data_IF_966748501564
#
_entry.id   IF_966748501564
#
_cell.length_a   1.000
_cell.length_b   1.000
_cell.length_c   1.000
_cell.angle_alpha   90.00
_cell.angle_beta   90.00
_cell.angle_gamma   90.00
#
_symmetry.space_group_name_H-M   'P 1'
#
loop_
_entity.id
_entity.type
_entity.pdbx_description
1 polymer ?
#
# COMPACT_ATOMS: atom_id res chain seq x y z
N UNK A 1 7.42 -96.61 -12.72
CA UNK A 1 6.18 -96.89 -14.22
C UNK A 1 6.26 -95.55 -14.76
N UNK A 2 6.97 -95.27 -15.96
CA UNK A 2 6.72 -94.00 -16.85
C UNK A 2 6.61 -92.83 -16.72
N UNK A 3 6.86 -91.34 -17.17
CA UNK A 3 8.10 -91.74 -17.85
C UNK A 3 7.87 -89.86 -18.42
N UNK A 4 9.13 -88.71 -17.91
CA UNK A 4 9.16 -87.53 -19.10
C UNK A 4 8.22 -86.53 -19.53
N UNK A 5 8.32 -85.28 -19.19
CA UNK A 5 8.91 -84.29 -20.29
C UNK A 5 8.72 -82.99 -19.60
N UNK A 6 9.12 -81.81 -19.75
CA UNK A 6 9.25 -80.45 -19.47
C UNK A 6 8.60 -79.86 -20.48
N UNK A 7 7.67 -78.61 -19.64
CA UNK A 7 7.80 -77.57 -21.16
C UNK A 7 7.58 -76.27 -19.94
N UNK A 8 8.01 -75.03 -20.45
CA UNK A 8 8.51 -73.78 -19.71
C UNK A 8 7.52 -73.08 -20.48
N UNK A 9 7.44 -71.29 -19.41
CA UNK A 9 6.90 -70.03 -19.86
C UNK A 9 6.18 -69.78 -18.93
N UNK A 10 6.31 -68.74 -17.80
CA UNK A 10 5.30 -68.01 -17.77
C UNK A 10 4.91 -66.74 -17.80
N UNK A 11 3.70 -66.15 -17.94
CA UNK A 11 3.64 -65.07 -18.72
C UNK A 11 4.59 -63.83 -17.52
N UNK A 12 5.11 -63.33 -18.37
CA UNK A 12 5.75 -61.57 -18.14
C UNK A 12 4.82 -60.79 -17.84
N UNK A 13 5.01 -59.30 -17.57
CA UNK A 13 4.45 -58.45 -17.60
C UNK A 13 3.95 -58.06 -19.05
N UNK A 14 3.06 -58.16 -20.20
CA UNK A 14 3.75 -57.11 -20.96
C UNK A 14 3.45 -55.62 -20.72
N UNK A 15 4.17 -55.22 -21.15
CA UNK A 15 4.15 -53.74 -21.18
C UNK A 15 3.00 -53.17 -21.96
N UNK A 16 2.27 -51.96 -20.83
CA UNK A 16 0.85 -51.45 -21.24
C UNK A 16 1.81 -50.52 -22.19
N UNK A 17 1.68 -50.25 -23.34
CA UNK A 17 1.71 -49.70 -24.67
C UNK A 17 1.39 -48.13 -24.50
N UNK A 18 1.76 -47.48 -24.43
CA UNK A 18 1.83 -45.72 -24.56
C UNK A 18 0.75 -45.38 -25.35
N UNK A 19 0.01 -45.90 -26.23
CA UNK A 19 -1.35 -45.83 -27.78
C UNK A 19 -2.33 -45.60 -27.03
N UNK A 20 -2.86 -45.52 -25.61
CA UNK A 20 -4.45 -45.21 -25.12
C UNK A 20 -4.41 -43.36 -24.44
N UNK A 21 -3.05 -42.88 -24.74
CA UNK A 21 -3.00 -41.31 -24.64
C UNK A 21 -3.18 -40.70 -25.43
N UNK A 22 -3.89 -40.97 -26.53
CA UNK A 22 -4.46 -40.00 -27.73
C UNK A 22 -5.31 -40.94 -28.42
N UNK A 23 -6.10 -40.97 -28.18
CA UNK A 23 -7.55 -41.83 -29.36
C UNK A 23 -7.67 -40.51 -31.09
N UNK A 24 -6.66 -39.78 -31.15
CA UNK A 24 -6.94 -39.00 -31.91
C UNK A 24 -6.18 -39.38 -33.61
N UNK A 25 -4.73 -40.18 -33.45
CA UNK A 25 -3.71 -40.58 -34.05
C UNK A 25 -4.01 -41.69 -34.76
N UNK A 26 -5.24 -42.68 -34.35
CA UNK A 26 -5.37 -43.93 -35.28
C UNK A 26 -6.86 -43.92 -35.55
N UNK A 27 -7.40 -42.81 -36.20
CA UNK A 27 -8.30 -43.60 -36.83
C UNK A 27 -8.51 -43.10 -38.42
N UNK A 28 -9.16 -43.66 -39.75
CA UNK A 28 -9.12 -43.15 -40.52
C UNK A 28 -9.45 -41.95 -40.92
N UNK A 29 -8.38 -41.13 -41.75
CA UNK A 29 -8.79 -39.76 -42.21
C UNK A 29 -9.96 -39.37 -42.62
N UNK A 30 -11.07 -39.43 -41.73
CA UNK A 30 -12.00 -38.68 -42.20
C UNK A 30 -12.23 -37.21 -41.62
N UNK A 31 -13.12 -36.49 -43.09
CA UNK A 31 -13.22 -34.89 -42.37
C UNK A 31 -13.37 -34.52 -40.97
N UNK A 32 -13.69 -35.27 -40.21
CA UNK A 32 -14.33 -35.18 -38.72
C UNK A 32 -13.22 -35.85 -37.99
N UNK A 33 -12.48 -36.45 -38.90
CA UNK A 33 -11.33 -36.49 -37.60
C UNK A 33 -10.27 -35.59 -37.85
N UNK A 34 -10.08 -34.73 -39.14
CA UNK A 34 -9.67 -33.30 -39.57
C UNK A 34 -9.88 -31.91 -38.70
N UNK A 35 -11.61 -32.18 -38.58
CA UNK A 35 -11.88 -31.09 -37.66
C UNK A 35 -11.43 -31.31 -36.18
N UNK A 36 -11.63 -32.26 -35.92
CA UNK A 36 -11.48 -32.64 -34.26
C UNK A 36 -9.76 -32.22 -34.19
N UNK A 37 -8.97 -32.58 -34.71
CA UNK A 37 -7.28 -32.33 -34.74
C UNK A 37 -7.14 -30.68 -34.96
N UNK A 38 -7.93 -30.06 -35.80
CA UNK A 38 -7.68 -28.68 -36.15
C UNK A 38 -8.52 -27.84 -34.46
N UNK A 39 -8.98 -28.06 -34.29
CA UNK A 39 -10.17 -27.85 -33.06
C UNK A 39 -9.65 -27.84 -31.79
N UNK A 40 -8.15 -29.20 -31.65
CA UNK A 40 -7.43 -29.41 -30.66
C UNK A 40 -6.59 -28.72 -30.79
N UNK A 41 -6.05 -28.65 -31.86
CA UNK A 41 -4.61 -27.62 -32.36
C UNK A 41 -4.98 -26.02 -31.76
N UNK A 42 -6.12 -25.50 -31.92
CA UNK A 42 -6.24 -24.01 -31.98
C UNK A 42 -6.64 -24.34 -30.21
N UNK A 43 -7.62 -25.06 -29.74
CA UNK A 43 -7.28 -25.05 -28.23
C UNK A 43 -6.51 -24.79 -27.43
N UNK A 44 -5.45 -25.94 -28.22
CA UNK A 44 -4.08 -25.38 -27.97
C UNK A 44 -3.39 -24.31 -27.61
N UNK A 45 -3.03 -23.79 -28.80
CA UNK A 45 -2.90 -22.51 -29.12
C UNK A 45 -3.53 -21.36 -28.59
N UNK A 46 -5.29 -21.19 -28.33
CA UNK A 46 -5.42 -20.15 -27.51
C UNK A 46 -5.05 -20.47 -26.10
N UNK A 47 -4.90 -21.97 -25.51
CA UNK A 47 -4.48 -22.02 -24.17
C UNK A 47 -3.17 -21.16 -23.94
N UNK A 48 -1.99 -21.37 -25.09
CA UNK A 48 -1.15 -21.24 -25.34
C UNK A 48 -1.01 -19.39 -25.20
N UNK A 49 -1.97 -19.30 -25.96
CA UNK A 49 -1.65 -17.28 -25.65
C UNK A 49 -2.33 -16.88 -24.66
N UNK A 50 -3.49 -17.69 -23.83
CA UNK A 50 -4.14 -17.22 -22.52
C UNK A 50 -3.14 -17.34 -21.46
N UNK A 51 -2.20 -18.32 -21.55
CA UNK A 51 -1.06 -18.49 -20.67
C UNK A 51 -0.19 -17.27 -20.50
N UNK A 52 -0.25 -17.26 -21.83
CA UNK A 52 1.55 -16.14 -22.47
C UNK A 52 2.06 -15.38 -21.50
N UNK A 53 0.86 -14.37 -20.24
CA UNK A 53 1.05 -13.49 -19.12
C UNK A 53 1.97 -14.01 -18.15
N UNK A 54 1.73 -15.44 -18.31
CA UNK A 54 2.26 -16.13 -16.65
C UNK A 54 3.51 -16.19 -17.02
N UNK A 55 4.48 -16.17 -18.12
CA UNK A 55 5.76 -16.38 -18.68
C UNK A 55 6.11 -15.25 -18.39
N UNK A 56 5.91 -13.85 -18.21
CA UNK A 56 6.34 -12.70 -17.82
C UNK A 56 6.61 -12.38 -16.29
N UNK A 57 5.96 -13.57 -15.72
CA UNK A 57 6.41 -12.80 -13.75
C UNK A 57 7.09 -12.76 -13.82
N UNK A 58 7.86 -11.70 -13.20
CA UNK A 58 9.11 -11.73 -12.32
C UNK A 58 9.52 -12.58 -11.17
N UNK A 59 10.53 -13.12 -11.11
CA UNK A 59 11.05 -14.47 -10.08
C UNK A 59 10.75 -14.11 -8.34
N UNK A 60 10.59 -12.83 -8.24
CA UNK A 60 10.26 -12.23 -6.94
C UNK A 60 8.33 -12.09 -6.42
N UNK A 61 7.31 -12.71 -7.83
CA UNK A 61 6.06 -12.28 -7.90
C UNK A 61 5.45 -13.39 -7.78
N UNK A 62 4.51 -14.00 -7.29
CA UNK A 62 3.43 -15.03 -7.07
C UNK A 62 2.69 -14.94 -8.08
N UNK A 63 2.20 -16.17 -8.61
CA UNK A 63 1.21 -16.24 -9.39
C UNK A 63 -0.11 -15.57 -8.73
N UNK A 64 -0.39 -16.10 -7.75
CA UNK A 64 -1.47 -15.40 -6.77
C UNK A 64 -1.30 -13.93 -6.65
N UNK A 65 -0.01 -13.38 -6.63
CA UNK A 65 0.39 -12.26 -6.46
C UNK A 65 -0.48 -11.19 -7.85
N UNK A 66 0.37 -12.18 -9.12
CA UNK A 66 0.12 -11.92 -10.31
C UNK A 66 -1.38 -11.72 -10.87
N UNK A 67 -2.10 -12.59 -10.28
CA UNK A 67 -3.73 -12.75 -10.45
C UNK A 67 -4.60 -12.12 -9.32
N UNK A 68 -4.48 -11.35 -8.33
CA UNK A 68 -4.93 -10.63 -7.15
C UNK A 68 -5.91 -9.51 -8.01
N UNK A 69 -7.28 -9.68 -7.54
CA UNK A 69 -8.14 -8.55 -7.79
C UNK A 69 -7.90 -7.30 -6.84
N UNK A 70 -8.26 -6.32 -7.54
CA UNK A 70 -8.23 -4.56 -6.81
C UNK A 70 -8.88 -5.23 -5.10
N UNK A 71 -8.72 -4.67 -4.56
CA UNK A 71 -8.84 -4.48 -3.33
C UNK A 71 -10.76 -4.48 -3.26
N UNK A 72 -11.49 -3.92 -3.88
CA UNK A 72 -12.70 -3.50 -3.82
C UNK A 72 -13.48 -4.47 -3.72
N UNK A 73 -12.75 -6.03 -4.92
CA UNK A 73 -13.58 -6.84 -5.80
C UNK A 73 -13.45 -8.22 -4.91
N UNK A 74 -12.23 -7.96 -3.71
CA UNK A 74 -11.48 -8.93 -2.93
C UNK A 74 -13.24 -10.15 -1.43
N UNK A 75 -13.19 -11.17 -1.66
CA UNK A 75 -13.91 -11.73 -0.83
C UNK A 75 -13.37 -12.04 0.50
N UNK A 76 -14.21 -11.93 1.76
CA UNK A 76 -13.23 -11.63 3.33
C UNK A 76 -12.64 -13.03 3.04
N UNK A 77 -13.05 -14.28 2.11
CA UNK A 77 -11.79 -15.41 2.22
C UNK A 77 -10.85 -14.97 0.97
N UNK A 78 -10.46 -14.88 0.26
CA UNK A 78 -9.63 -13.96 -0.30
C UNK A 78 -8.58 -12.98 0.48
N UNK A 79 -9.08 -11.61 1.10
CA UNK A 79 -8.59 -11.46 2.51
C UNK A 79 -7.96 -12.09 2.99
N UNK A 80 -8.48 -13.11 3.54
CA UNK A 80 -7.93 -13.66 5.05
C UNK A 80 -6.65 -14.92 4.07
N UNK A 81 -6.95 -15.10 3.08
CA UNK A 81 -5.36 -15.84 2.00
C UNK A 81 -4.41 -15.00 1.72
N UNK A 82 -4.58 -13.62 1.59
CA UNK A 82 -3.84 -12.72 1.21
C UNK A 82 -3.19 -12.26 2.51
N UNK A 83 -4.17 -11.79 3.51
CA UNK A 83 -3.14 -11.53 4.91
C UNK A 83 -2.46 -12.54 5.44
N UNK A 84 -2.88 -13.57 5.78
CA UNK A 84 -1.87 -14.47 5.77
C UNK A 84 -0.50 -14.84 5.13
N UNK A 85 -0.59 -14.47 3.70
CA UNK A 85 0.50 -14.75 2.98
C UNK A 85 1.49 -13.68 3.54
N UNK A 86 0.99 -12.75 3.48
CA UNK A 86 1.19 -11.32 3.68
C UNK A 86 2.33 -11.47 5.25
N UNK A 87 1.56 -11.82 5.93
CA UNK A 87 2.28 -12.54 7.54
C UNK A 87 3.35 -12.99 7.21
N UNK A 88 3.20 -14.47 6.82
CA UNK A 88 3.88 -15.04 5.95
C UNK A 88 5.60 -14.60 5.50
N UNK A 89 5.35 -13.90 4.83
CA UNK A 89 6.10 -12.94 3.74
C UNK A 89 6.94 -12.20 4.69
N UNK A 90 6.28 -11.56 5.88
CA UNK A 90 7.03 -10.54 6.42
C UNK A 90 7.90 -11.64 7.87
N UNK A 91 7.28 -12.15 8.28
CA UNK A 91 8.18 -13.33 9.05
C UNK A 91 9.60 -14.25 8.38
N UNK A 92 9.27 -14.21 6.81
CA UNK A 92 10.04 -14.86 6.29
C UNK A 92 11.46 -13.32 5.99
N UNK A 93 10.95 -12.67 5.40
CA UNK A 93 11.97 -10.98 4.86
C UNK A 93 12.61 -10.91 5.89
N UNK A 94 11.59 -10.69 7.50
CA UNK A 94 11.86 -9.42 8.18
C UNK A 94 12.14 -9.82 9.40
N UNK A 95 11.76 -11.36 9.68
CA UNK A 95 11.96 -12.12 11.32
C UNK A 95 11.26 -11.36 12.15
N UNK A 96 9.73 -10.83 11.79
CA UNK A 96 8.73 -10.49 12.57
C UNK A 96 7.58 -11.40 12.67
N UNK A 97 6.61 -11.47 13.49
CA UNK A 97 5.57 -12.03 13.41
C UNK A 97 4.26 -10.91 13.57
N UNK A 98 3.78 -10.82 12.89
CA UNK A 98 2.67 -9.67 12.40
C UNK A 98 1.39 -10.50 12.43
N UNK A 99 0.29 -9.25 12.52
CA UNK A 99 -1.22 -10.07 12.44
C UNK A 99 -1.45 -8.38 11.31
N UNK A 100 -2.50 -8.96 10.34
CA UNK A 100 -2.36 -7.89 9.25
C UNK A 100 -4.29 -8.10 9.62
N UNK A 101 -4.83 -7.09 9.52
CA UNK A 101 -5.99 -6.73 9.84
C UNK A 101 -6.87 -5.48 8.33
N UNK A 102 -7.88 -6.07 8.41
CA UNK A 102 -8.65 -4.82 7.36
C UNK A 102 -9.58 -3.69 7.82
N UNK A 103 -9.24 -2.74 8.56
CA UNK A 103 -9.67 -1.48 9.03
C UNK A 103 -10.66 -0.77 8.42
N UNK A 104 -12.09 -1.06 8.28
CA UNK A 104 -12.83 -0.31 7.77
C UNK A 104 -13.14 0.82 7.98
N UNK A 105 -13.53 1.92 7.26
CA UNK A 105 -13.69 3.38 7.29
C UNK A 105 -14.91 3.75 8.29
N UNK A 106 -15.04 4.66 9.22
CA UNK A 106 -15.76 4.69 10.02
C UNK A 106 -17.30 5.69 9.22
N UNK A 107 -18.42 5.03 9.35
CA UNK A 107 -19.68 5.37 8.38
C UNK A 107 -19.81 7.42 9.21
N UNK A 108 -20.29 8.18 8.64
CA UNK A 108 -20.29 9.31 9.08
C UNK A 108 -19.42 10.19 9.97
N UNK A 109 -17.59 9.80 9.55
CA UNK A 109 -16.62 10.22 10.49
C UNK A 109 -16.16 10.99 9.12
N UNK A 110 -15.41 12.03 9.48
CA UNK A 110 -14.49 12.74 8.29
C UNK A 110 -13.32 13.40 9.00
N UNK A 111 -12.20 12.81 9.10
CA UNK A 111 -11.09 12.94 9.98
C UNK A 111 -10.30 14.09 9.33
N UNK A 112 -9.74 14.69 10.34
CA UNK A 112 -9.17 16.08 9.89
C UNK A 112 -7.86 16.37 10.73
N UNK A 113 -6.96 17.26 10.47
CA UNK A 113 -5.96 17.75 11.04
C UNK A 113 -5.80 19.23 10.87
N UNK A 114 -5.04 19.60 11.76
CA UNK A 114 -4.83 21.21 12.17
C UNK A 114 -3.15 21.08 12.60
N UNK A 115 -2.60 21.68 12.26
CA UNK A 115 -1.19 22.12 12.87
C UNK A 115 -1.20 23.60 13.02
N UNK A 116 -1.04 23.72 14.85
CA UNK A 116 -0.38 25.15 15.47
C UNK A 116 0.63 25.48 15.21
N UNK A 117 1.40 26.19 14.24
CA UNK A 117 2.34 26.96 13.99
C UNK A 117 2.95 27.69 14.61
N UNK A 118 2.45 28.37 15.92
CA UNK A 118 2.98 28.96 17.00
C UNK A 118 3.68 28.39 17.79
N UNK A 119 3.35 27.08 18.26
CA UNK A 119 3.78 25.79 18.98
C UNK A 119 4.49 25.06 18.31
N UNK A 120 4.72 24.39 17.63
CA UNK A 120 5.76 23.96 16.36
C UNK A 120 7.18 24.80 16.57
N UNK A 121 7.94 23.70 17.25
CA UNK A 121 9.24 23.89 17.80
C UNK A 121 10.29 22.94 16.49
N UNK A 122 9.66 22.18 15.62
CA UNK A 122 11.06 22.34 14.87
C UNK A 122 11.26 20.44 15.41
N UNK A 123 11.37 20.21 16.24
CA UNK A 123 11.92 19.03 17.11
C UNK A 123 11.93 17.43 16.17
N UNK A 124 10.99 17.52 15.28
CA UNK A 124 10.97 15.64 14.51
C UNK A 124 10.49 14.95 15.12
N UNK A 125 10.01 14.80 16.61
CA UNK A 125 9.92 13.48 16.90
C UNK A 125 8.82 12.97 16.24
N UNK A 126 7.43 13.97 16.10
CA UNK A 126 6.43 13.69 15.08
C UNK A 126 6.45 12.66 13.72
N UNK A 127 7.62 13.28 13.03
CA UNK A 127 9.03 12.01 11.94
C UNK A 127 8.84 10.91 12.64
N UNK A 128 10.00 11.07 13.49
CA UNK A 128 10.55 9.87 14.26
C UNK A 128 9.16 8.38 14.60
N UNK A 129 8.40 9.19 15.30
CA UNK A 129 6.42 8.59 15.34
C UNK A 129 6.44 7.67 14.12
N UNK A 130 6.06 8.79 13.42
CA UNK A 130 5.85 8.18 11.85
C UNK A 130 6.59 6.95 11.69
N UNK A 131 7.75 7.18 11.37
CA UNK A 131 8.77 6.30 10.61
C UNK A 131 8.82 4.49 11.47
N UNK A 132 8.36 4.80 12.95
CA UNK A 132 8.59 3.62 13.63
C UNK A 132 7.18 2.88 13.54
N UNK A 133 5.72 3.36 13.85
CA UNK A 133 4.51 3.22 13.63
C UNK A 133 4.39 2.79 12.22
N UNK A 134 4.78 3.45 10.95
CA UNK A 134 4.53 3.22 9.55
C UNK A 134 5.31 2.29 9.49
N UNK A 135 6.43 1.58 9.73
CA UNK A 135 7.25 0.40 9.23
C UNK A 135 8.26 1.00 7.96
N UNK A 136 8.47 2.56 7.87
CA UNK A 136 9.08 3.11 6.48
C UNK A 136 10.72 2.52 6.75
N UNK A 137 11.26 2.49 5.94
CA UNK A 137 12.69 1.87 5.58
C UNK A 137 13.24 2.65 6.03
N UNK A 138 14.30 2.02 6.92
CA UNK A 138 15.29 2.72 7.33
C UNK A 138 16.76 3.39 6.46
N UNK A 139 16.99 2.72 5.54
CA UNK A 139 17.98 3.24 4.64
C UNK A 139 17.53 4.21 4.01
N UNK A 140 16.69 4.68 3.43
CA UNK A 140 16.03 6.04 2.76
C UNK A 140 15.82 7.16 3.32
N UNK A 141 15.40 8.62 3.63
CA UNK A 141 14.40 9.50 3.78
C UNK A 141 13.52 8.73 3.28
N UNK A 142 12.47 8.46 3.65
CA UNK A 142 10.59 8.09 3.01
C UNK A 142 10.10 8.72 4.13
N UNK A 143 10.37 9.84 4.87
CA UNK A 143 9.72 10.51 5.69
C UNK A 143 8.14 10.55 5.24
N UNK A 144 7.04 10.42 5.96
CA UNK A 144 5.64 10.90 5.56
C UNK A 144 5.52 12.49 5.88
N UNK A 145 6.25 12.78 6.64
CA UNK A 145 5.90 14.16 7.68
C UNK A 145 7.62 15.26 7.39
N UNK A 146 7.36 16.42 6.46
CA UNK A 146 8.74 17.01 6.68
C UNK A 146 8.28 18.47 7.51
N UNK A 147 9.36 18.45 7.98
CA UNK A 147 9.43 19.52 8.80
C UNK A 147 10.22 21.16 8.01
N UNK A 148 9.54 22.01 7.55
CA UNK A 148 9.89 23.29 7.29
C UNK A 148 10.40 24.09 8.26
N UNK A 149 11.68 24.68 8.37
CA UNK A 149 12.48 25.83 8.26
C UNK A 149 12.11 26.48 7.56
N UNK A 150 11.23 27.38 8.63
CA UNK A 150 10.96 28.83 7.61
C UNK A 150 11.35 30.54 8.60
N UNK A 151 11.55 31.24 7.70
CA UNK A 151 12.53 32.38 7.90
C UNK A 151 10.34 33.21 8.59
N UNK A 152 10.40 33.93 9.89
CA UNK A 152 9.86 34.62 10.19
C UNK A 152 9.19 35.62 9.39
N UNK A 153 7.90 36.12 9.18
CA UNK A 153 7.55 37.15 8.23
C UNK A 153 6.85 36.74 6.56
N UNK A 154 7.55 35.24 6.21
CA UNK A 154 7.44 35.17 5.30
C UNK A 154 6.10 33.25 5.10
N UNK A 155 5.86 33.19 3.96
CA UNK A 155 5.19 31.86 3.67
C UNK A 155 5.97 31.20 2.42
N UNK A 156 6.47 32.13 1.98
CA UNK A 156 7.23 31.40 0.98
C UNK A 156 8.01 30.37 0.91
N UNK A 157 7.66 28.76 0.69
CA UNK A 157 8.16 27.50 1.00
C UNK A 157 9.50 27.48 0.28
N UNK A 158 10.00 28.05 -1.05
CA UNK A 158 11.13 28.21 -1.88
C UNK A 158 12.17 28.83 -0.31
N UNK A 159 12.30 29.16 0.17
CA UNK A 159 12.97 29.77 1.57
C UNK A 159 13.12 28.44 2.88
N UNK A 160 12.18 28.17 2.75
CA UNK A 160 12.30 26.37 3.50
C UNK A 160 13.16 25.62 3.24
N UNK A 161 13.75 25.23 4.73
CA UNK A 161 14.29 24.05 4.70
C UNK A 161 14.10 22.91 5.66
N UNK A 162 13.86 22.00 4.88
CA UNK A 162 14.01 20.43 5.49
C UNK A 162 14.96 19.74 6.25
N UNK A 163 15.95 20.60 6.13
CA UNK A 163 17.53 19.70 6.77
C UNK A 163 17.90 20.71 7.08
N UNK A 164 17.65 20.48 8.78
CA UNK A 164 18.89 21.51 9.76
C UNK A 164 19.72 20.76 10.56
N UNK A 165 20.92 21.31 11.09
CA UNK A 165 22.08 20.68 12.05
C UNK A 165 22.42 21.56 12.91
N UNK A 166 21.35 22.27 13.07
CA UNK A 166 21.47 23.02 14.28
C UNK A 166 20.35 23.18 15.54
N UNK A 167 20.39 23.45 16.85
CA UNK A 167 19.25 23.28 17.58
C UNK A 167 18.41 23.91 17.23
N UNK A 168 17.09 23.31 17.71
CA UNK A 168 15.89 23.91 17.42
C UNK A 168 14.87 23.98 19.01
N UNK A 169 14.40 25.27 19.11
CA UNK A 169 13.91 26.18 17.97
C UNK A 169 15.05 27.28 17.80
N UNK A 170 15.09 27.94 16.68
CA UNK A 170 15.81 29.52 15.89
C UNK A 170 14.67 30.63 16.64
N UNK A 171 15.00 31.76 16.82
CA UNK A 171 14.41 33.10 17.59
C UNK A 171 13.92 33.56 16.01
N UNK A 172 14.37 33.85 14.92
CA UNK A 172 14.10 33.79 13.16
C UNK A 172 13.26 33.43 13.01
N UNK A 173 12.99 32.25 13.48
CA UNK A 173 12.07 30.99 12.54
C UNK A 173 11.04 30.56 13.25
N UNK A 174 10.20 29.63 12.20
CA UNK A 174 9.37 28.85 12.33
C UNK A 174 9.20 27.96 11.66
N UNK A 175 8.61 26.68 12.66
CA UNK A 175 8.72 25.12 11.48
C UNK A 175 7.30 24.74 11.04
N UNK A 176 6.91 24.55 9.78
CA UNK A 176 5.86 24.26 9.40
C UNK A 176 6.00 22.57 8.51
N UNK A 177 5.35 21.76 9.53
CA UNK A 177 5.24 20.29 9.47
C UNK A 177 4.45 20.14 7.86
N UNK A 178 4.79 19.56 7.03
CA UNK A 178 3.92 18.85 5.75
C UNK A 178 4.02 17.77 5.25
N UNK A 179 2.86 17.08 5.49
CA UNK A 179 2.39 15.69 5.06
C UNK A 179 1.15 15.47 4.14
N UNK A 180 0.64 14.56 3.68
CA UNK A 180 -0.48 14.23 3.06
C UNK A 180 -1.43 15.18 3.45
N UNK A 181 -2.17 15.61 3.00
CA UNK A 181 -3.07 16.60 3.41
C UNK A 181 -4.85 16.26 3.28
N UNK A 182 -5.01 14.62 2.98
CA UNK A 182 -6.43 13.97 2.56
C UNK A 182 -7.13 14.65 1.69
N UNK A 183 -6.53 15.43 0.52
CA UNK A 183 -7.96 15.89 -0.32
C UNK A 183 -9.31 15.84 -0.31
N UNK A 184 -9.93 16.43 -0.73
CA UNK A 184 -11.55 15.92 -0.85
C UNK A 184 -11.73 16.05 -2.62
N UNK A 185 -10.62 16.78 -3.40
CA UNK A 185 -10.77 16.37 -4.52
C UNK A 185 -9.17 16.36 -5.15
N UNK A 186 -8.71 14.54 -4.57
CA UNK A 186 -7.63 14.65 -4.98
C UNK A 186 -7.13 14.71 -6.40
N UNK A 187 -5.74 15.02 -6.68
CA UNK A 187 -5.60 15.07 -8.20
C UNK A 187 -4.97 13.65 -8.33
N UNK A 188 -3.91 13.17 -7.32
CA UNK A 188 -3.53 11.97 -6.91
C UNK A 188 -4.22 10.76 -7.09
N UNK A 189 -5.30 10.60 -7.11
CA UNK A 189 -6.46 9.32 -7.48
C UNK A 189 -6.71 9.95 -8.35
N UNK A 190 -7.04 10.89 -9.15
CA UNK A 190 -7.66 11.28 -10.65
C UNK A 190 -6.54 10.32 -11.84
N UNK A 191 -5.57 10.81 -11.34
CA UNK A 191 -4.02 10.52 -12.56
C UNK A 191 -4.00 9.03 -12.10
N UNK A 192 -4.26 8.32 -11.34
CA UNK A 192 -3.98 7.15 -11.36
C UNK A 192 -4.63 5.89 -12.26
N UNK A 193 -3.68 4.98 -13.21
CA UNK A 193 -4.05 4.38 -14.51
C UNK A 193 -4.83 3.34 -14.39
N UNK A 194 -4.78 2.48 -12.75
CA UNK A 194 -5.34 1.24 -12.47
C UNK A 194 -5.87 1.51 -11.71
N UNK A 195 -6.50 2.76 -10.76
CA UNK A 195 -7.06 2.95 -9.48
C UNK A 195 -6.93 2.49 -8.44
N UNK A 196 -5.66 2.62 -8.01
CA UNK A 196 -4.79 1.86 -6.49
C UNK A 196 -4.82 2.58 -5.78
N UNK A 197 -5.39 3.89 -6.04
CA UNK A 197 -5.84 4.97 -4.84
C UNK A 197 -6.80 5.30 -4.85
N UNK A 198 -7.76 5.64 -3.90
CA UNK A 198 -8.93 6.10 -3.95
C UNK A 198 -9.61 6.83 -2.50
N UNK A 199 -10.68 7.46 -2.55
CA UNK A 199 -10.80 8.16 -1.10
C UNK A 199 -11.81 6.97 -0.69
N UNK A 200 -11.57 7.24 0.55
CA UNK A 200 -12.59 5.80 1.72
C UNK A 200 -13.60 7.38 2.13
N UNK A 201 -14.75 6.71 2.79
CA UNK A 201 -15.74 7.29 2.95
C UNK A 201 -15.42 8.61 4.63
N UNK A 202 -14.79 7.70 5.20
CA UNK A 202 -13.83 8.70 6.12
C UNK A 202 -13.16 9.67 5.86
N UNK A 203 -13.05 9.62 4.87
CA UNK A 203 -12.24 11.09 4.18
C UNK A 203 -10.74 10.74 3.72
N UNK A 204 -10.35 9.58 4.37
CA UNK A 204 -8.75 9.30 4.18
C UNK A 204 -8.81 8.53 2.84
N UNK A 205 -7.80 9.47 1.78
CA UNK A 205 -7.12 8.79 0.86
C UNK A 205 -6.15 7.44 0.93
N UNK A 206 -6.66 6.28 0.24
CA UNK A 206 -5.76 5.46 0.87
C UNK A 206 -4.79 4.99 -0.63
N UNK A 207 -4.06 3.86 -0.17
CA UNK A 207 -3.40 2.81 -1.76
C UNK A 207 -3.67 1.45 -1.14
N UNK A 208 -3.76 0.88 -2.33
CA UNK A 208 -3.80 -0.24 -2.39
C UNK A 208 -2.19 -0.98 -2.91
N UNK A 209 -1.34 -1.30 -1.82
CA UNK A 209 0.36 -1.34 -2.02
C UNK A 209 0.18 -3.09 -2.75
N UNK A 210 -0.59 -3.28 -3.28
CA UNK A 210 -0.28 -4.87 -3.92
C UNK A 210 -1.00 -4.34 -5.78
N UNK A 211 -2.08 -3.58 -5.31
CA UNK A 211 -2.15 -3.04 -6.93
C UNK A 211 -1.66 -1.65 -7.64
N UNK A 212 -0.77 -1.33 -6.56
CA UNK A 212 0.25 -0.25 -7.30
C UNK A 212 1.26 -0.73 -8.09
N UNK A 213 1.16 -0.08 -9.52
CA UNK A 213 2.11 -0.56 -10.42
C UNK A 213 3.19 0.00 -10.55
N UNK A 214 3.55 0.95 -9.68
CA UNK A 214 4.85 2.03 -9.50
C UNK A 214 4.74 3.07 -10.68
N UNK A 215 3.63 3.27 -11.35
CA UNK A 215 3.84 4.34 -12.44
C UNK A 215 3.88 6.27 -11.72
N UNK A 216 4.13 6.14 -10.47
CA UNK A 216 4.45 7.45 -9.88
C UNK A 216 3.95 9.07 -10.63
N UNK A 217 2.77 8.42 -11.49
CA UNK A 217 1.74 9.58 -11.78
C UNK A 217 1.62 10.34 -10.57
N UNK A 218 1.08 9.51 -9.44
CA UNK A 218 -0.06 10.40 -8.62
C UNK A 218 1.12 11.06 -7.35
N UNK A 219 2.51 10.52 -7.85
CA UNK A 219 4.00 11.42 -7.37
C UNK A 219 3.88 12.88 -7.87
N UNK A 220 4.05 12.81 -9.44
CA UNK A 220 4.10 13.97 -9.60
C UNK A 220 2.41 14.97 -9.46
N UNK A 221 1.28 14.62 -9.40
CA UNK A 221 0.57 15.03 -9.09
C UNK A 221 0.26 16.04 -8.22
N UNK A 222 0.76 15.09 -6.73
CA UNK A 222 0.30 15.66 -5.72
C UNK A 222 1.11 17.16 -5.21
N UNK A 223 0.25 18.15 -4.93
CA UNK A 223 1.11 19.37 -4.86
C UNK A 223 2.01 20.16 -3.73
N UNK A 224 2.02 18.67 -2.76
CA UNK A 224 1.72 19.00 -1.66
C UNK A 224 3.42 17.84 -1.31
N UNK A 225 4.06 17.21 -2.48
CA UNK A 225 4.97 15.81 -3.10
C UNK A 225 5.14 14.84 -1.36
N UNK A 226 3.56 14.85 -1.07
CA UNK A 226 3.06 14.32 0.16
C UNK A 226 2.91 12.09 -0.63
N UNK A 227 3.46 12.07 -1.56
CA UNK A 227 3.74 10.45 -2.10
C UNK A 227 5.10 9.93 -2.23
N UNK A 228 5.62 8.71 -1.34
CA UNK A 228 6.96 8.81 -1.38
C UNK A 228 6.84 7.00 -2.39
N UNK A 229 8.00 6.85 -2.93
CA UNK A 229 7.90 5.96 -3.70
C UNK A 229 9.39 4.56 -3.32
N UNK A 230 8.63 3.79 -3.24
CA UNK A 230 9.52 2.38 -3.09
C UNK A 230 10.72 2.14 -3.74
N UNK A 231 12.11 3.08 -3.78
CA UNK A 231 12.70 2.72 -4.83
C UNK A 231 13.32 0.88 -4.52
N UNK A 232 14.01 0.46 -3.22
CA UNK A 232 14.43 -0.28 -2.75
C UNK A 232 13.74 -0.90 -1.89
N UNK A 233 13.73 -2.43 -1.73
CA UNK A 233 13.08 -2.98 -0.32
C UNK A 233 13.20 -2.32 0.41
N UNK A 234 12.51 -2.55 1.67
CA UNK A 234 12.59 -1.52 2.92
C UNK A 234 13.48 -2.77 3.58
N UNK A 235 14.24 -2.14 3.93
CA UNK A 235 15.49 -2.97 5.51
C UNK A 235 14.65 -1.96 6.76
N UNK A 236 14.13 -3.05 7.51
CA UNK A 236 13.73 -2.81 8.74
C UNK A 236 13.90 -4.01 9.91
N UNK A 237 14.84 -3.31 10.87
CA UNK A 237 15.09 -4.36 12.14
C UNK A 237 13.91 -4.83 12.75
N UNK A 238 14.13 -6.05 12.95
CA UNK A 238 13.08 -7.23 13.08
C UNK A 238 12.12 -6.82 14.56
N UNK A 239 13.02 -6.10 15.29
CA UNK A 239 12.68 -5.40 16.97
C UNK A 239 11.78 -4.10 16.74
N UNK A 240 12.17 -3.64 15.36
CA UNK A 240 11.13 -2.09 14.60
C UNK A 240 10.21 -2.40 14.33
N UNK A 241 10.13 -3.54 13.65
CA UNK A 241 8.87 -4.07 12.96
C UNK A 241 7.44 -3.59 13.88
N UNK A 242 6.64 -2.58 13.59
CA UNK A 242 4.92 -2.88 14.16
C UNK A 242 4.46 -3.88 13.90
N UNK A 243 3.94 -4.50 14.84
CA UNK A 243 3.63 -6.14 14.99
C UNK A 243 1.83 -6.23 14.42
N UNK A 244 1.09 -4.82 14.60
CA UNK A 244 -0.21 -4.51 14.20
C UNK A 244 -0.35 -4.02 13.22
N UNK A 245 -0.58 -4.54 12.23
CA UNK A 245 -0.54 -3.61 11.05
C UNK A 245 -2.00 -3.68 10.11
N UNK A 246 -2.38 -2.46 9.64
CA UNK A 246 -3.37 -2.77 8.48
C UNK A 246 -3.27 -2.61 7.07
N UNK A 247 -3.63 -3.57 6.33
CA UNK A 247 -3.74 -3.77 4.95
C UNK A 247 -3.24 -2.53 4.08
N UNK A 248 -4.33 -1.51 4.28
CA UNK A 248 -4.31 -0.47 3.52
C UNK A 248 -3.16 0.69 4.13
N UNK A 249 -2.67 0.45 4.99
CA UNK A 249 -1.76 1.76 6.10
C UNK A 249 -0.11 1.08 6.54
N UNK A 250 -0.01 0.89 7.62
CA UNK A 250 1.36 0.32 8.35
C UNK A 250 2.13 -0.72 7.71
N UNK A 251 1.53 -1.50 7.27
CA UNK A 251 2.42 -2.72 6.91
C UNK A 251 3.80 -2.54 6.55
N UNK A 252 4.35 -3.62 5.69
CA UNK A 252 5.81 -3.21 5.10
C UNK A 252 5.20 -3.51 3.70
N UNK A 253 5.91 -2.02 3.24
CA UNK A 253 5.00 -2.15 1.53
C UNK A 253 6.31 -2.47 0.60
N UNK A 254 6.07 -3.17 -0.54
CA UNK A 254 7.09 -4.10 -1.55
C UNK A 254 7.79 -3.12 -1.98
N UNK A 255 8.69 -3.12 -2.17
CA UNK A 255 9.36 -2.03 -3.39
C UNK A 255 8.74 -2.24 -4.80
N UNK A 256 8.95 -0.90 -5.60
CA UNK A 256 8.46 -0.88 -6.60
C UNK A 256 6.52 -0.06 -6.29
N UNK A 257 6.61 0.58 -4.90
CA UNK A 257 4.58 0.99 -4.77
C UNK A 257 4.70 2.51 -4.35
N UNK A 258 3.95 3.04 -4.07
CA UNK A 258 3.46 4.29 -3.99
C UNK A 258 3.04 4.32 -2.23
N UNK A 259 3.34 5.19 -1.38
CA UNK A 259 3.55 4.95 -0.09
C UNK A 259 2.93 6.46 0.19
N UNK A 260 2.17 7.05 1.70
CA UNK A 260 2.37 7.81 2.12
C UNK A 260 1.48 8.27 3.01
N UNK A 261 1.35 9.02 3.92
CA UNK A 261 0.66 9.47 5.60
C UNK A 261 -1.09 8.90 5.02
N UNK A 262 -1.41 7.80 5.96
CA UNK A 262 -3.10 7.78 5.80
C UNK A 262 -3.51 8.31 7.03
N UNK A 263 -3.19 8.83 8.22
CA UNK A 263 -3.69 9.36 9.22
C UNK A 263 -3.78 8.01 10.25
N UNK A 264 -2.33 7.37 10.02
CA UNK A 264 -2.55 6.57 10.99
C UNK A 264 -3.71 5.63 11.32
N UNK A 265 -4.23 5.38 9.91
CA UNK A 265 -5.71 4.70 9.78
C UNK A 265 -6.30 3.42 10.82
N UNK A 266 -4.89 2.63 10.76
CA UNK A 266 -4.83 1.43 11.72
C UNK A 266 -5.54 1.95 13.25
N UNK A 267 -4.53 2.83 13.81
CA UNK A 267 -5.06 3.12 15.07
C UNK A 267 -6.54 4.08 14.77
N UNK A 268 -6.32 4.99 13.70
CA UNK A 268 -7.60 6.06 13.93
C UNK A 268 -9.30 5.59 13.85
N UNK A 269 -9.09 4.35 12.78
CA UNK A 269 -10.21 3.61 12.80
C UNK A 269 -10.90 2.89 14.06
N UNK A 270 -10.03 2.84 15.64
CA UNK A 270 -9.75 2.28 16.60
C UNK A 270 -10.05 2.73 17.59
N UNK A 271 -10.13 3.90 17.56
CA UNK A 271 -10.53 5.41 18.14
C UNK A 271 -9.11 5.78 19.20
N UNK A 272 -8.06 5.24 18.38
CA UNK A 272 -6.43 5.70 19.18
C UNK A 272 -6.38 7.29 17.84
N UNK A 273 -5.13 7.88 18.47
CA UNK A 273 -4.98 9.08 17.69
C UNK A 273 -3.80 8.89 16.94
N UNK A 274 -3.35 9.53 16.02
CA UNK A 274 -2.13 9.36 14.54
C UNK A 274 -0.88 9.16 15.98
N UNK A 275 0.23 8.49 15.69
CA UNK A 275 1.16 8.41 16.51
C UNK A 275 2.17 9.46 16.49
N UNK A 276 2.31 10.58 15.45
CA UNK A 276 2.53 11.71 15.28
C UNK A 276 1.73 12.89 15.83
N UNK A 277 0.68 13.03 16.33
CA UNK A 277 0.12 13.79 17.22
C UNK A 277 0.89 13.15 18.85
N UNK A 278 0.24 12.39 19.31
CA UNK A 278 0.55 11.49 20.09
C UNK A 278 2.30 12.03 20.67
N UNK A 279 3.06 11.45 19.99
CA UNK A 279 4.87 11.94 20.12
C UNK A 279 5.05 13.45 20.14
N UNK A 280 3.88 14.80 19.97
CA UNK A 280 4.47 15.83 20.02
C UNK A 280 4.18 16.21 20.90
N UNK A 281 5.71 16.62 21.49
CA UNK A 281 5.52 17.30 22.89
C UNK A 281 5.20 18.87 23.08
N UNK A 282 5.03 19.81 22.15
CA UNK A 282 4.39 20.88 22.07
C UNK A 282 2.89 21.11 22.35
N UNK A 283 2.17 19.40 21.88
CA UNK A 283 0.88 19.58 21.71
C UNK A 283 0.44 20.69 20.13
N UNK A 284 1.38 20.34 19.73
CA UNK A 284 0.86 21.97 18.01
C UNK A 284 -0.04 20.58 17.09
N UNK A 285 -0.66 19.90 17.19
CA UNK A 285 -1.16 18.72 16.46
C UNK A 285 -2.48 18.78 17.00
N UNK A 286 -3.23 18.68 16.07
CA UNK A 286 -4.97 18.82 16.83
C UNK A 286 -5.42 17.66 15.56
N UNK A 287 -6.18 16.36 15.62
CA UNK A 287 -6.76 15.52 15.30
C UNK A 287 -8.45 15.70 15.40
N UNK A 288 -9.05 15.53 15.13
CA UNK A 288 -10.58 14.81 15.14
C UNK A 288 -11.27 14.62 13.72
N UNK A 289 -13.07 14.58 14.22
CA UNK A 289 -13.79 14.33 13.10
C UNK A 289 -14.55 15.62 13.04
N UNK A 290 -14.23 16.10 11.91
CA UNK A 290 -15.01 17.60 11.07
C UNK A 290 -16.64 17.16 11.36
N UNK A 291 -16.95 16.25 11.27
CA UNK A 291 -18.57 16.07 11.47
C UNK A 291 -19.22 16.10 12.69
N UNK A 292 -18.05 16.06 14.28
CA UNK A 292 -18.38 15.85 15.00
C UNK A 292 -18.21 17.50 15.76
N UNK A 293 -19.36 18.61 16.34
CA UNK A 293 -19.60 19.85 16.38
C UNK A 293 -18.56 19.93 17.38
N UNK A 294 -18.24 18.80 18.56
CA UNK A 294 -17.69 18.89 19.49
C UNK A 294 -16.17 18.78 19.86
N UNK A 295 -15.69 18.30 18.48
CA UNK A 295 -14.33 17.63 18.25
C UNK A 295 -13.25 18.73 18.41
N UNK A 296 -12.14 18.64 18.52
CA UNK A 296 -10.76 19.69 18.72
C UNK A 296 -10.82 20.29 17.46
N UNK A 297 -10.71 19.56 16.68
CA UNK A 297 -11.06 19.98 14.99
C UNK A 297 -11.52 20.97 14.67
N UNK A 298 -12.45 21.01 15.24
CA UNK A 298 -13.98 22.30 14.81
C UNK A 298 -13.74 23.66 15.86
N UNK A 299 -13.48 23.42 16.99
CA UNK A 299 -13.00 24.25 17.75
C UNK A 299 -11.99 24.97 17.38
N UNK A 300 -10.88 24.24 16.76
CA UNK A 300 -9.85 25.51 16.16
C UNK A 300 -10.15 26.19 14.67
N UNK A 301 -11.20 25.31 14.02
CA UNK A 301 -11.41 26.02 12.53
C UNK A 301 -12.49 27.30 13.32
N UNK A 302 -13.20 27.11 14.07
CA UNK A 302 -14.27 28.17 14.28
C UNK A 302 -13.75 29.36 15.73
N UNK A 303 -12.94 28.76 16.03
CA UNK A 303 -11.97 30.00 16.90
C UNK A 303 -10.70 30.51 16.75
N UNK A 304 -10.16 29.66 15.73
CA UNK A 304 -9.19 30.51 15.36
C UNK A 304 -8.29 30.59 13.88
N UNK A 305 -7.82 31.62 13.56
CA UNK A 305 -7.35 31.82 12.24
C UNK A 305 -6.65 31.09 11.54
N UNK A 306 -7.25 30.46 10.50
CA UNK A 306 -6.78 29.00 10.19
C UNK A 306 -6.69 29.52 8.66
N UNK A 307 -5.39 28.91 8.20
CA UNK A 307 -5.08 28.76 6.34
C UNK A 307 -5.03 27.28 6.32
N UNK A 308 -4.97 27.30 5.06
CA UNK A 308 -4.90 26.37 4.11
C UNK A 308 -3.90 26.30 2.69
N UNK A 309 -3.18 25.22 3.03
CA UNK A 309 -2.32 25.35 1.89
C UNK A 309 -2.16 25.32 0.85
N UNK A 310 -1.79 26.28 -0.12
CA UNK A 310 -2.06 25.80 -1.66
C UNK A 310 -3.60 25.88 -1.84
N UNK A 311 -4.45 26.69 -1.58
CA UNK A 311 -5.70 26.64 -1.46
C UNK A 311 -6.17 27.01 -3.14
N UNK A 312 -5.05 27.92 -3.86
CA UNK A 312 -5.79 28.26 -4.92
C UNK A 312 -5.63 27.22 -6.14
N UNK A 313 -5.28 25.67 -5.68
CA UNK A 313 -5.05 24.58 -6.51
C UNK A 313 -6.73 24.05 -6.34
N UNK A 314 -7.68 24.11 -5.61
CA UNK A 314 -8.88 23.65 -5.49
C UNK A 314 -9.04 22.29 -4.93
N UNK A 315 -7.92 21.94 -4.38
CA UNK A 315 -7.65 20.73 -3.81
C UNK A 315 -8.48 19.75 -2.92
N UNK A 316 -8.82 21.25 -1.92
CA UNK A 316 -9.95 21.07 -0.64
C UNK A 316 -9.15 19.98 0.59
N UNK A 317 -8.25 20.40 0.73
CA UNK A 317 -7.92 19.67 1.95
C UNK A 317 -8.36 19.71 3.44
N UNK A 318 -8.31 18.35 4.03
CA UNK A 318 -8.95 18.08 5.23
C UNK A 318 -7.50 18.47 6.65
N UNK A 319 -6.75 19.45 6.25
CA UNK A 319 -5.83 19.43 6.45
C UNK A 319 -5.59 21.10 6.57
N UNK A 320 -5.08 21.67 8.04
CA UNK A 320 -4.82 23.05 8.36
C UNK A 320 -4.19 23.60 9.22
N UNK A 321 -3.35 24.62 8.58
CA UNK A 321 -2.34 25.40 9.61
C UNK A 321 -3.10 26.63 10.31
N UNK A 322 -3.04 26.96 11.95
CA UNK A 322 -3.74 28.33 12.22
C UNK A 322 -1.79 28.50 13.18
N UNK A 323 -2.22 30.00 13.78
CA UNK A 323 -1.21 30.75 15.04
C UNK A 323 -2.06 30.95 15.65
N UNK A 324 -1.96 31.31 17.26
CA UNK A 324 -2.46 31.58 18.18
C UNK A 324 -2.14 33.19 18.30
#
# INVERSE_FOLDING_TARGET
>A
MNNHAENPDGPTPSSGNDQDLLPILNQPTTRRTALKAVGAALGLAAFGKAISPLASIPENVSVDEFLQQHYKELSDDDKERIFARLEQETKESYGADVTISDHRPIPGVRFAYAINLSKCNGNGKCMEACHLENNHHRGVDQSYIRVLELPKGTLDMEEGNTTFDHTVPQEDKFYMPVQCQQCDNPPCVTVCPVEATWKEDDGIVVVDYNWCIGCRYCEAACPYHARRFNWEQPEIPAEEVNPDQGYLSNRVRPQGTMEKCHFCLHRTREGRLPACLEACPTGARVFGDLNDPDSPINYVLQNKRVFVLKEELGTRPSFFYFFD
#
